data_IF_434860199907
#
_entry.id   IF_434860199907
#
_cell.length_a   1.000
_cell.length_b   1.000
_cell.length_c   1.000
_cell.angle_alpha   90.00
_cell.angle_beta   90.00
_cell.angle_gamma   90.00
#
_symmetry.space_group_name_H-M   'P 1'
#
loop_
_entity.id
_entity.type
_entity.pdbx_description
1 polymer ?
#
# COMPACT_ATOMS: atom_id res chain seq x y z
N UNK A 1 -0.75 8.16 -20.51
CA UNK A 1 0.02 9.28 -20.11
C UNK A 1 -0.92 10.36 -19.44
N UNK A 2 -0.49 10.26 -18.03
CA UNK A 2 -0.75 11.72 -17.43
C UNK A 2 -0.89 12.97 -17.87
N UNK A 3 -1.57 13.54 -18.45
CA UNK A 3 -1.99 14.99 -19.37
C UNK A 3 -0.74 16.00 -18.69
N UNK A 4 0.57 15.65 -18.34
CA UNK A 4 1.47 16.66 -17.97
C UNK A 4 1.58 16.83 -16.39
N UNK A 5 0.70 15.89 -15.68
CA UNK A 5 0.77 16.04 -13.94
C UNK A 5 1.84 15.01 -13.82
N UNK A 6 2.64 15.26 -12.51
CA UNK A 6 3.41 13.97 -11.99
C UNK A 6 2.23 12.66 -10.88
N UNK A 7 2.52 11.50 -11.49
CA UNK A 7 1.63 10.83 -10.93
C UNK A 7 2.66 9.57 -10.23
N UNK A 8 2.35 9.17 -8.96
CA UNK A 8 3.33 8.63 -8.35
C UNK A 8 2.46 6.95 -8.16
N UNK A 9 2.64 5.76 -8.47
CA UNK A 9 2.00 4.73 -8.02
C UNK A 9 2.81 3.60 -7.51
N UNK A 10 2.18 2.54 -6.87
CA UNK A 10 3.40 1.69 -6.54
C UNK A 10 2.75 0.52 -6.64
N UNK A 11 3.12 -0.51 -7.50
CA UNK A 11 3.23 -1.73 -8.56
C UNK A 11 2.91 -2.58 -7.11
N UNK A 12 3.61 -2.43 -6.16
CA UNK A 12 3.75 -3.68 -4.98
C UNK A 12 2.40 -3.37 -4.57
N UNK A 13 2.30 -2.14 -4.07
CA UNK A 13 0.96 -2.22 -3.45
C UNK A 13 -0.45 -2.77 -4.17
N UNK A 14 -0.26 -2.45 -5.13
CA UNK A 14 -1.94 -3.03 -6.59
C UNK A 14 -1.42 -4.55 -6.71
N UNK A 15 0.26 -5.23 -6.66
CA UNK A 15 0.44 -6.32 -6.59
C UNK A 15 -0.61 -7.00 -5.19
N UNK A 16 0.10 -6.76 -3.99
CA UNK A 16 -0.28 -6.99 -3.07
C UNK A 16 -1.93 -6.79 -2.60
N UNK A 17 -2.78 -5.62 -2.98
CA UNK A 17 -4.15 -5.60 -2.69
C UNK A 17 -4.89 -6.89 -3.50
N UNK A 18 -4.01 -6.98 -4.68
CA UNK A 18 -4.65 -8.16 -5.80
C UNK A 18 -5.29 -9.44 -5.49
N UNK A 19 -3.56 -9.72 -4.43
CA UNK A 19 -3.33 -11.13 -4.04
C UNK A 19 -3.96 -11.37 -3.14
N UNK A 20 -4.56 -10.43 -2.04
CA UNK A 20 -5.42 -10.48 -1.10
C UNK A 20 -6.82 -10.83 -1.52
N UNK A 21 -7.14 -9.70 -2.82
CA UNK A 21 -7.94 -10.14 -3.03
C UNK A 21 -8.53 -11.41 -4.14
N UNK A 22 -7.54 -12.18 -4.44
CA UNK A 22 -7.54 -13.16 -4.82
C UNK A 22 -8.28 -14.45 -3.61
N UNK A 23 -7.77 -14.31 -2.46
CA UNK A 23 -7.68 -14.98 -1.48
C UNK A 23 -9.43 -14.68 -1.04
N UNK A 24 -9.76 -14.13 -1.16
CA UNK A 24 -11.47 -13.56 -0.49
C UNK A 24 -12.74 -13.50 -1.28
N UNK A 25 -12.21 -13.86 -2.81
CA UNK A 25 -12.98 -14.23 -3.99
C UNK A 25 -13.01 -15.75 -4.63
N UNK A 26 -14.00 -16.25 -5.71
CA UNK A 26 -13.51 -17.19 -5.91
C UNK A 26 -14.02 -17.76 -7.55
N UNK A 27 -14.02 -18.84 -7.57
CA UNK A 27 -14.40 -18.95 -9.40
C UNK A 27 -13.98 -18.32 -10.43
N UNK A 28 -14.74 -17.70 -11.21
CA UNK A 28 -14.14 -16.71 -12.37
C UNK A 28 -13.26 -15.16 -11.79
N UNK A 29 -13.79 -14.99 -10.91
CA UNK A 29 -13.04 -13.75 -10.26
C UNK A 29 -11.52 -13.42 -10.07
N UNK A 30 -11.18 -15.25 -8.80
CA UNK A 30 -10.42 -15.92 -8.96
C UNK A 30 -9.30 -15.66 -10.19
N UNK A 31 -9.98 -17.20 -11.28
CA UNK A 31 -9.24 -16.82 -12.11
C UNK A 31 -8.57 -16.02 -13.06
N UNK A 32 -9.14 -15.01 -13.34
CA UNK A 32 -8.92 -13.49 -14.13
C UNK A 32 -8.19 -12.87 -12.67
N UNK A 33 -7.94 -12.44 -11.83
CA UNK A 33 -6.90 -12.03 -10.98
C UNK A 33 -5.49 -12.90 -10.51
N UNK A 34 -5.69 -14.26 -11.12
CA UNK A 34 -4.53 -15.25 -11.03
C UNK A 34 -3.91 -14.78 -11.98
N UNK A 35 -4.69 -15.18 -13.38
CA UNK A 35 -4.28 -15.03 -14.52
C UNK A 35 -3.58 -13.23 -14.96
N UNK A 36 -4.02 -12.23 -14.52
CA UNK A 36 -3.70 -10.77 -14.35
C UNK A 36 -2.05 -10.90 -13.96
N UNK A 37 -1.90 -11.36 -12.46
CA UNK A 37 -0.79 -11.78 -11.91
C UNK A 37 0.37 -12.49 -12.02
N UNK A 38 0.12 -13.08 -13.28
CA UNK A 38 0.78 -14.22 -14.09
C UNK A 38 1.27 -15.58 -12.59
N UNK A 39 -0.07 -15.67 -12.01
CA UNK A 39 0.15 -16.41 -11.02
C UNK A 39 -0.55 -18.10 -11.97
N UNK A 40 0.10 -19.49 -11.41
CA UNK A 40 -0.49 -20.47 -11.98
C UNK A 40 -1.44 -21.21 -11.02
N UNK A 41 -1.24 -21.00 -9.56
CA UNK A 41 -2.12 -21.09 -8.63
C UNK A 41 -2.05 -20.37 -7.92
N UNK A 42 -3.21 -20.49 -6.53
CA UNK A 42 -3.10 -19.66 -4.83
C UNK A 42 -2.21 -19.86 -4.08
N UNK A 43 -1.19 -21.14 -4.54
CA UNK A 43 0.10 -21.45 -3.18
C UNK A 43 1.32 -21.03 -4.15
N UNK A 44 1.63 -20.57 -5.49
CA UNK A 44 2.39 -19.96 -6.07
C UNK A 44 1.79 -18.71 -5.40
N UNK A 45 0.66 -18.13 -5.70
CA UNK A 45 0.71 -16.44 -5.45
C UNK A 45 0.69 -16.21 -4.13
N UNK A 46 0.36 -16.84 -3.33
CA UNK A 46 0.63 -17.15 -1.48
C UNK A 46 2.33 -16.69 -1.39
N UNK A 47 2.69 -17.56 -1.85
CA UNK A 47 4.58 -17.77 -2.47
C UNK A 47 5.08 -16.23 -2.42
N UNK A 48 4.70 -16.13 -3.38
CA UNK A 48 5.46 -14.66 -4.16
C UNK A 48 5.20 -13.91 -3.68
N UNK A 49 3.50 -13.19 -3.02
CA UNK A 49 3.49 -12.24 -2.27
C UNK A 49 4.32 -12.40 -1.09
N UNK A 50 4.61 -13.29 0.09
CA UNK A 50 4.95 -13.74 1.32
C UNK A 50 6.82 -13.35 0.72
N UNK A 51 7.32 -14.15 -0.20
CA UNK A 51 8.78 -12.97 -0.68
C UNK A 51 8.58 -11.77 -1.10
N UNK A 52 7.58 -11.12 -1.59
CA UNK A 52 7.40 -9.60 -2.15
C UNK A 52 7.53 -8.60 -0.88
N UNK A 53 6.54 -9.19 -0.13
CA UNK A 53 6.37 -8.54 1.37
C UNK A 53 8.14 -8.76 2.55
N UNK A 54 8.60 -9.67 1.76
CA UNK A 54 9.83 -9.90 2.76
C UNK A 54 11.09 -9.33 2.27
N UNK A 55 11.18 -9.05 0.85
CA UNK A 55 11.86 -8.51 0.41
C UNK A 55 12.33 -7.08 0.47
N UNK A 56 10.49 -6.60 0.98
CA UNK A 56 10.34 -5.28 0.93
C UNK A 56 9.96 -4.76 2.53
N UNK A 57 10.45 -5.21 3.74
CA UNK A 57 10.13 -5.18 5.32
C UNK A 57 11.56 -5.04 5.55
N UNK A 58 12.11 -3.73 5.91
CA UNK A 58 13.50 -3.94 6.64
C UNK A 58 13.37 -2.51 7.90
N UNK A 59 13.62 -2.50 9.35
CA UNK A 59 13.78 -1.99 10.14
C UNK A 59 14.38 -1.68 11.18
N UNK A 60 16.15 -1.43 10.94
CA UNK A 60 17.46 -1.45 10.89
C UNK A 60 17.62 -0.44 11.90
N UNK A 61 17.03 0.91 11.77
CA UNK A 61 17.60 2.29 12.46
C UNK A 61 17.90 2.73 11.28
N UNK A 62 18.75 2.52 10.39
CA UNK A 62 19.26 2.74 9.22
C UNK A 62 18.74 3.35 8.05
N UNK A 63 17.81 1.90 7.41
CA UNK A 63 16.42 1.59 6.62
C UNK A 63 15.27 1.26 7.35
N UNK A 64 14.65 2.42 7.25
CA UNK A 64 12.95 2.13 7.58
C UNK A 64 12.00 1.81 6.28
N UNK A 65 11.82 0.03 5.93
CA UNK A 65 10.91 0.03 4.67
C UNK A 65 9.70 -1.19 4.76
N UNK A 66 8.65 -0.39 5.10
CA UNK A 66 7.74 -1.25 5.61
C UNK A 66 5.92 -1.02 4.66
N UNK A 67 6.22 -2.35 3.77
CA UNK A 67 4.90 -2.86 3.20
C UNK A 67 4.06 -2.87 4.31
N UNK A 68 2.94 -2.57 4.27
CA UNK A 68 1.88 -2.98 5.66
C UNK A 68 -0.08 -3.25 4.80
N UNK A 69 -0.10 -4.12 4.74
CA UNK A 69 -1.71 -4.51 4.50
C UNK A 69 -2.45 -4.77 5.52
N UNK A 70 -3.87 -4.44 4.68
CA UNK A 70 -5.21 -4.82 6.03
C UNK A 70 -6.20 -4.55 5.38
N UNK A 71 -7.18 -5.41 5.72
CA UNK A 71 -8.59 -5.65 5.25
C UNK A 71 -9.47 -5.03 6.47
N UNK A 72 -10.34 -4.24 6.00
CA UNK A 72 -11.44 -3.91 6.99
C UNK A 72 -12.84 -4.44 6.38
N UNK A 73 -13.21 -4.76 7.37
CA UNK A 73 -14.82 -5.80 7.32
C UNK A 73 -15.75 -4.96 7.86
N UNK A 74 -16.88 -5.55 7.47
CA UNK A 74 -18.24 -5.39 7.66
C UNK A 74 -18.74 -6.17 8.91
N UNK A 75 -19.04 -5.80 10.08
CA UNK A 75 -19.52 -6.44 11.59
C UNK A 75 -20.81 -7.34 10.85
N UNK A 76 -21.77 -6.60 9.59
CA UNK A 76 -23.15 -6.98 9.18
C UNK A 76 -22.60 -8.48 8.69
N UNK A 77 -21.48 -9.06 8.43
CA UNK A 77 -21.61 -10.19 7.44
C UNK A 77 -20.13 -11.28 8.24
N UNK A 78 -20.50 -12.49 7.77
CA UNK A 78 -19.75 -13.53 8.32
C UNK A 78 -18.81 -13.72 7.52
N UNK A 79 -17.15 -13.90 7.88
CA UNK A 79 -16.20 -14.51 7.62
C UNK A 79 -15.35 -15.57 7.61
N UNK A 80 -14.99 -16.42 6.70
CA UNK A 80 -14.55 -17.45 6.70
C UNK A 80 -13.23 -17.73 7.50
N UNK A 81 -13.08 -17.86 8.86
CA UNK A 81 -11.75 -18.10 9.43
C UNK A 81 -10.40 -18.43 8.75
N UNK A 82 -10.35 -19.29 8.13
CA UNK A 82 -9.63 -20.03 7.56
C UNK A 82 -8.97 -19.18 6.37
N UNK A 83 -9.62 -18.49 5.95
CA UNK A 83 -9.19 -17.47 4.56
C UNK A 83 -8.81 -15.96 5.47
N UNK A 84 -9.13 -15.88 6.85
CA UNK A 84 -8.58 -14.62 7.47
C UNK A 84 -7.11 -15.36 7.75
N UNK A 85 -6.84 -16.68 8.46
CA UNK A 85 -5.58 -17.06 8.72
C UNK A 85 -4.59 -16.78 7.51
N UNK A 86 -5.15 -17.25 6.37
CA UNK A 86 -4.05 -17.18 5.17
C UNK A 86 -3.84 -15.49 4.93
N UNK A 87 -4.74 -15.08 5.30
CA UNK A 87 -4.38 -13.44 4.87
C UNK A 87 -3.43 -12.83 5.87
N UNK A 88 -3.54 -13.13 7.30
CA UNK A 88 -2.08 -13.36 8.19
C UNK A 88 -0.68 -13.75 7.87
N UNK A 89 -1.13 -15.26 7.42
CA UNK A 89 0.25 -15.78 7.37
C UNK A 89 1.09 -15.67 5.94
N UNK A 90 0.17 -15.23 4.87
CA UNK A 90 1.07 -15.30 3.64
C UNK A 90 1.48 -14.34 3.23
N UNK A 91 0.69 -13.12 3.73
CA UNK A 91 0.36 -11.35 3.34
C UNK A 91 0.73 -10.40 4.54
N UNK A 92 0.75 -10.81 5.59
CA UNK A 92 1.02 -10.18 7.02
C UNK A 92 -0.08 -9.14 7.23
N UNK A 93 -1.01 -9.80 6.46
CA UNK A 93 -2.25 -8.60 6.72
C UNK A 93 -2.75 -8.31 8.10
N UNK A 94 -3.09 -7.51 8.38
CA UNK A 94 -3.98 -7.28 9.85
C UNK A 94 -5.68 -7.13 9.18
N UNK A 95 -6.76 -7.71 9.70
CA UNK A 95 -7.79 -7.50 10.05
C UNK A 95 -8.96 -6.68 10.92
N UNK A 96 -9.62 -6.13 10.68
CA UNK A 96 -10.55 -5.26 11.22
C UNK A 96 -11.93 -5.65 10.99
N UNK A 97 -12.61 -5.07 12.43
CA UNK A 97 -14.07 -5.57 11.64
C UNK A 97 -14.85 -4.40 12.44
N UNK A 98 -15.53 -4.03 11.79
CA UNK A 98 -16.83 -2.69 12.36
C UNK A 98 -17.46 -2.31 11.70
N UNK A 99 -18.63 -1.22 12.27
CA UNK A 99 -19.70 -0.79 11.14
C UNK A 99 -19.06 0.02 10.42
N UNK A 100 -19.13 -0.30 9.22
CA UNK A 100 -19.00 0.25 8.01
C UNK A 100 -19.54 1.66 7.32
N UNK A 101 -19.04 2.83 7.27
CA UNK A 101 -19.53 4.33 7.18
C UNK A 101 -19.37 4.70 8.47
N UNK A 102 -19.45 4.17 9.39
CA UNK A 102 -19.27 4.78 10.86
C UNK A 102 -17.63 5.54 11.38
N UNK A 103 -17.62 7.00 11.73
CA UNK A 103 -17.01 7.48 12.09
C UNK A 103 -15.65 7.17 12.75
N UNK A 104 -15.77 6.76 13.47
CA UNK A 104 -15.06 5.45 14.55
C UNK A 104 -14.40 4.46 13.89
N UNK A 105 -14.72 3.90 12.79
CA UNK A 105 -14.43 3.10 12.02
C UNK A 105 -13.54 3.78 10.88
N UNK A 106 -14.05 4.94 10.11
CA UNK A 106 -13.12 5.32 9.43
C UNK A 106 -11.82 6.06 10.31
N UNK A 107 -12.07 6.83 11.27
CA UNK A 107 -10.80 7.25 11.80
C UNK A 107 -9.92 6.13 12.48
N UNK A 108 -10.35 4.75 12.92
CA UNK A 108 -9.50 3.54 12.60
C UNK A 108 -8.45 3.25 11.62
N UNK A 109 -8.84 3.71 10.16
CA UNK A 109 -8.67 3.47 8.91
C UNK A 109 -7.57 4.18 8.82
N UNK A 110 -7.84 5.94 9.19
CA UNK A 110 -7.21 6.73 8.64
C UNK A 110 -5.81 6.59 9.81
N UNK A 111 -5.98 6.59 10.70
CA UNK A 111 -5.12 6.21 11.88
C UNK A 111 -4.05 4.92 11.76
N UNK A 112 -4.95 3.72 10.86
CA UNK A 112 -3.56 2.80 10.66
C UNK A 112 -3.29 3.63 9.53
N UNK A 113 -3.57 3.80 8.18
CA UNK A 113 -2.32 4.83 7.48
C UNK A 113 -1.81 5.35 7.98
N UNK A 114 -2.05 6.45 9.36
CA UNK A 114 -1.09 7.13 8.96
C UNK A 114 0.37 6.28 10.40
N UNK A 115 0.03 5.56 11.11
CA UNK A 115 1.05 4.86 11.52
C UNK A 115 1.76 3.97 10.81
N UNK A 116 1.07 3.48 9.76
CA UNK A 116 2.16 2.34 8.72
C UNK A 116 3.04 3.49 7.92
N UNK A 117 2.67 4.42 7.80
CA UNK A 117 3.47 5.36 6.81
C UNK A 117 4.49 6.59 7.59
N UNK A 118 4.04 6.09 8.97
CA UNK A 118 5.29 6.92 9.88
C UNK A 118 5.21 8.78 9.83
N UNK A 119 3.38 8.85 9.88
CA UNK A 119 2.96 10.13 10.12
C UNK A 119 2.69 11.01 8.79
N UNK A 120 3.55 9.97 7.68
CA UNK A 120 3.72 11.09 6.21
C UNK A 120 2.34 11.22 5.59
N UNK A 121 1.28 10.13 5.54
CA UNK A 121 -0.11 10.83 5.21
C UNK A 121 -1.15 10.97 5.95
N UNK A 122 -0.60 11.48 7.25
CA UNK A 122 -2.02 12.51 8.26
C UNK A 122 -2.90 13.15 7.62
N UNK A 123 -2.44 14.14 6.88
CA UNK A 123 -3.69 15.04 5.79
C UNK A 123 -4.06 14.58 4.78
N UNK A 124 -3.68 13.88 4.18
CA UNK A 124 -4.01 12.90 2.96
C UNK A 124 -4.80 11.96 2.91
N UNK A 125 -4.74 11.53 4.54
CA UNK A 125 -5.83 10.21 4.91
C UNK A 125 -6.97 11.25 5.18
N UNK A 126 -7.12 12.14 5.83
CA UNK A 126 -7.82 12.99 6.33
C UNK A 126 -9.73 12.96 6.14
N UNK A 127 -9.67 12.98 4.34
CA UNK A 127 -10.76 12.71 3.63
C UNK A 127 -11.65 11.32 3.18
N UNK A 128 -10.69 10.57 3.88
CA UNK A 128 -10.61 9.02 3.59
C UNK A 128 -12.02 8.41 4.46
N UNK A 129 -12.65 7.73 3.87
CA UNK A 129 -14.11 7.14 4.60
C UNK A 129 -14.44 6.19 3.68
N UNK A 130 -15.01 4.85 4.65
CA UNK A 130 -15.65 3.54 4.09
C UNK A 130 -16.92 3.86 3.65
N UNK A 131 -17.86 3.31 2.75
CA UNK A 131 -19.05 3.72 2.55
C UNK A 131 -19.84 2.61 2.99
N UNK A 132 -21.32 2.91 3.79
CA UNK A 132 -21.50 2.33 4.54
C UNK A 132 -22.01 0.96 4.51
N UNK A 133 -22.10 0.73 2.87
CA UNK A 133 -23.10 -0.24 1.76
C UNK A 133 -21.45 -1.11 1.66
N UNK A 134 -19.91 -0.92 2.18
CA UNK A 134 -19.25 -1.27 1.86
C UNK A 134 -19.35 -2.77 2.50
N UNK A 135 -18.70 -4.17 1.68
CA UNK A 135 -18.53 -5.36 2.50
C UNK A 135 -17.22 -5.59 2.79
N UNK A 136 -16.40 -5.36 2.09
CA UNK A 136 -14.71 -5.14 2.03
C UNK A 136 -13.83 -4.42 2.17
N UNK A 137 -13.07 -3.35 2.27
CA UNK A 137 -11.63 -2.49 1.52
C UNK A 137 -10.74 -3.04 1.87
N UNK A 138 -9.81 -3.24 1.43
CA UNK A 138 -8.17 -3.60 0.88
C UNK A 138 -7.33 -2.21 1.18
N UNK A 139 -6.61 -1.92 2.13
CA UNK A 139 -5.89 -1.13 2.10
C UNK A 139 -4.29 -1.33 2.08
N UNK A 140 -3.26 -1.33 1.47
CA UNK A 140 -1.79 -1.41 1.20
C UNK A 140 -0.75 -0.09 1.18
N UNK A 141 -0.09 -0.25 1.78
CA UNK A 141 0.90 0.99 2.07
C UNK A 141 2.07 0.66 2.20
N UNK A 142 3.05 1.86 1.44
CA UNK A 142 4.80 1.29 1.63
C UNK A 142 4.92 2.80 1.70
N UNK A 143 6.25 2.40 3.25
CA UNK A 143 6.53 3.07 3.49
C UNK A 143 8.29 3.08 3.52
N UNK A 144 8.88 4.25 2.75
CA UNK A 144 10.08 3.90 2.72
C UNK A 144 11.07 5.38 3.41
N UNK A 145 12.07 5.26 4.34
CA UNK A 145 12.80 6.04 5.02
C UNK A 145 14.15 5.54 4.95
N UNK A 146 15.24 5.91 4.59
CA UNK A 146 16.88 5.81 4.48
C UNK A 146 17.48 7.14 4.73
N UNK A 147 19.11 7.09 5.18
CA UNK A 147 20.17 7.79 5.17
C UNK A 147 21.06 7.92 4.15
N UNK A 148 21.13 8.90 3.16
CA UNK A 148 22.52 8.45 2.12
C UNK A 148 23.49 8.21 2.50
N UNK A 149 24.55 7.03 1.97
CA UNK A 149 25.44 6.66 2.38
C UNK A 149 26.43 7.38 2.69
N UNK A 150 26.64 8.53 1.45
CA UNK A 150 26.77 9.83 1.52
C UNK A 150 26.38 11.01 1.64
N UNK A 151 26.66 12.18 2.50
CA UNK A 151 25.96 13.55 2.29
C UNK A 151 25.84 14.27 1.42
N UNK A 152 25.16 14.76 1.03
CA UNK A 152 25.24 16.24 -0.15
C UNK A 152 26.24 17.06 0.32
N UNK A 153 27.07 17.99 -0.34
CA UNK A 153 27.52 19.04 0.11
C UNK A 153 26.68 20.09 -0.30
N UNK A 154 26.64 20.74 0.88
CA UNK A 154 25.80 22.22 0.28
C UNK A 154 26.56 23.26 0.09
N UNK A 155 27.58 23.22 0.17
CA UNK A 155 28.93 23.79 -0.76
C UNK A 155 29.23 23.53 -2.53
N UNK A 156 28.49 22.57 -2.90
CA UNK A 156 28.31 21.30 -4.41
C UNK A 156 27.28 22.14 -4.69
N UNK A 157 25.86 22.62 -4.04
CA UNK A 157 24.90 23.20 -4.38
C UNK A 157 24.64 23.90 -5.36
N UNK A 158 24.65 24.52 -6.70
CA UNK A 158 24.43 25.08 -7.96
C UNK A 158 23.10 25.49 -8.56
N UNK A 159 22.95 26.62 -8.61
CA UNK A 159 21.74 26.98 -9.82
C UNK A 159 22.02 26.20 -10.43
N UNK A 160 21.01 25.59 -11.68
CA UNK A 160 20.77 24.87 -12.72
C UNK A 160 19.26 24.69 -13.35
N UNK A 161 19.37 24.96 -14.53
CA UNK A 161 17.75 24.96 -15.01
C UNK A 161 17.52 23.22 -15.32
N UNK A 162 15.75 23.03 -14.95
CA UNK A 162 15.29 22.05 -15.14
C UNK A 162 14.31 22.39 -16.17
N UNK A 163 14.26 21.48 -17.27
CA UNK A 163 13.40 21.77 -18.80
C UNK A 163 12.39 20.68 -18.73
N UNK A 164 11.08 21.77 -17.76
CA UNK A 164 9.66 21.19 -17.68
C UNK A 164 8.98 21.23 -18.88
N UNK A 165 8.10 20.40 -18.82
CA UNK A 165 7.10 20.37 -20.27
C UNK A 165 6.69 22.08 -20.97
N UNK A 166 6.27 22.53 -19.38
CA UNK A 166 5.65 23.92 -19.67
C UNK A 166 6.62 25.46 -19.51
N UNK A 167 8.13 24.51 -20.11
CA UNK A 167 9.32 25.87 -19.96
C UNK A 167 10.40 25.46 -18.86
N UNK A 168 11.55 26.16 -19.27
CA UNK A 168 12.48 26.18 -18.38
C UNK A 168 12.13 26.78 -16.75
N UNK A 169 12.58 25.86 -15.92
CA UNK A 169 12.31 26.27 -14.27
C UNK A 169 14.06 26.94 -13.67
N UNK A 170 13.92 27.13 -12.94
CA UNK A 170 15.66 27.53 -12.38
C UNK A 170 15.60 26.86 -10.65
N UNK A 171 16.31 25.65 -10.55
CA UNK A 171 16.37 25.08 -9.20
C UNK A 171 18.12 24.97 -8.75
N UNK A 172 18.09 24.63 -7.54
CA UNK A 172 18.77 24.07 -6.56
C UNK A 172 19.41 22.70 -7.08
N UNK A 173 20.51 22.16 -7.77
CA UNK A 173 20.77 20.99 -8.01
C UNK A 173 22.16 20.67 -6.80
N UNK A 174 22.41 19.48 -6.73
CA UNK A 174 23.24 18.90 -5.09
C UNK A 174 23.94 17.88 -6.52
#
# INVERSE_FOLDING_TARGET
GVDGKNAVCSPVSVYMALSMLAEVTDGDTRAQILSLLGADSMESLRKTAGNVWAANYQNDGAVTSILADSLWLSDSMDYNSNTLARLADSYYASAYRGEMGSEAFNEALRRWINEQTGGLLKDSADGLSLAPDTVIALASTIYFRAKWGSEFSKSATTDGVFHAPDGDVTHKFM
#
